data_IF_421608030895
#
_entry.id   IF_421608030895
#
_cell.length_a   1.000
_cell.length_b   1.000
_cell.length_c   1.000
_cell.angle_alpha   90.00
_cell.angle_beta   90.00
_cell.angle_gamma   90.00
#
_symmetry.space_group_name_H-M   'P 1'
#
loop_
_entity.id
_entity.type
_entity.pdbx_description
1 polymer ?
#
# COMPACT_ATOMS: atom_id res chain seq x y z
N UNK A 1 -37.27 45.47 -16.04
CA UNK A 1 -35.85 45.71 -16.75
C UNK A 1 -35.46 45.34 -15.57
N UNK A 2 -35.39 46.54 -14.11
CA UNK A 2 -34.37 45.97 -13.24
C UNK A 2 -34.40 44.83 -12.32
N UNK A 3 -35.21 44.21 -12.46
CA UNK A 3 -35.67 42.53 -11.34
C UNK A 3 -34.56 41.71 -12.32
N UNK A 4 -34.97 41.88 -13.72
CA UNK A 4 -33.82 40.32 -14.53
C UNK A 4 -32.14 41.02 -14.43
N UNK A 5 -31.99 42.62 -14.18
CA UNK A 5 -30.59 42.78 -14.01
C UNK A 5 -29.73 42.55 -12.46
N UNK A 6 -30.92 42.03 -11.94
CA UNK A 6 -30.69 41.85 -10.35
C UNK A 6 -30.28 40.33 -10.20
N UNK A 7 -31.13 39.39 -11.17
CA UNK A 7 -30.81 37.75 -10.84
C UNK A 7 -29.83 37.75 -11.60
N UNK A 8 -29.64 38.53 -12.86
CA UNK A 8 -28.30 38.01 -13.52
C UNK A 8 -26.94 38.22 -12.81
N UNK A 9 -27.10 39.63 -11.59
CA UNK A 9 -25.86 39.34 -11.26
C UNK A 9 -25.88 38.55 -9.99
N UNK A 10 -26.74 38.17 -9.50
CA UNK A 10 -26.73 37.33 -8.40
C UNK A 10 -25.98 36.29 -9.00
N UNK A 11 -26.53 35.61 -10.17
CA UNK A 11 -26.02 34.65 -10.45
C UNK A 11 -24.94 34.28 -10.98
N UNK A 12 -24.11 35.74 -11.34
CA UNK A 12 -22.46 35.88 -12.12
C UNK A 12 -21.67 35.94 -10.28
N UNK A 13 -22.91 36.34 -9.46
CA UNK A 13 -21.57 36.28 -8.09
C UNK A 13 -21.52 34.95 -7.30
N UNK A 14 -22.59 34.18 -7.21
CA UNK A 14 -22.81 32.80 -7.47
C UNK A 14 -21.31 31.67 -7.89
N UNK A 15 -21.99 32.00 -9.38
CA UNK A 15 -20.20 31.31 -9.68
C UNK A 15 -19.31 31.66 -9.15
N UNK A 16 -18.84 33.02 -9.87
CA UNK A 16 -17.32 33.64 -8.73
C UNK A 16 -17.18 33.16 -7.93
N UNK A 17 -18.30 32.60 -6.99
CA UNK A 17 -17.55 32.33 -5.60
C UNK A 17 -17.41 30.96 -5.50
N UNK A 18 -18.32 30.28 -6.08
CA UNK A 18 -17.84 28.66 -6.51
C UNK A 18 -16.75 28.50 -6.97
N UNK A 19 -16.35 29.38 -7.60
CA UNK A 19 -15.18 29.35 -8.82
C UNK A 19 -13.97 29.43 -7.45
N UNK A 20 -14.05 30.07 -6.84
CA UNK A 20 -13.21 30.73 -5.81
C UNK A 20 -12.60 29.73 -4.88
N UNK A 21 -13.74 28.89 -4.28
CA UNK A 21 -13.82 27.93 -3.69
C UNK A 21 -13.05 26.59 -3.58
N UNK A 22 -13.30 26.38 -4.94
CA UNK A 22 -12.60 25.31 -5.74
C UNK A 22 -11.42 25.25 -5.84
N UNK A 23 -11.12 26.30 -6.28
CA UNK A 23 -9.25 26.48 -6.75
C UNK A 23 -8.58 26.51 -5.63
N UNK A 24 -8.52 26.43 -4.80
CA UNK A 24 -7.56 26.07 -3.14
C UNK A 24 -7.51 24.53 -3.25
N UNK A 25 -8.32 23.93 -3.38
CA UNK A 25 -8.78 22.44 -3.27
C UNK A 25 -8.30 21.50 -4.13
N UNK A 26 -8.06 22.23 -5.58
CA UNK A 26 -7.24 21.55 -6.44
C UNK A 26 -5.89 21.75 -6.25
N UNK A 27 -5.55 22.44 -5.60
CA UNK A 27 -3.98 22.53 -5.33
C UNK A 27 -3.36 21.61 -4.67
N UNK A 28 -3.81 21.66 -3.42
CA UNK A 28 -4.15 20.78 -2.35
C UNK A 28 -3.62 19.65 -2.57
N UNK A 29 -4.94 18.74 -3.73
CA UNK A 29 -4.85 17.56 -3.83
C UNK A 29 -3.46 17.29 -5.06
N UNK A 30 -2.96 18.11 -5.89
CA UNK A 30 -1.83 18.50 -6.60
C UNK A 30 -0.61 18.06 -5.76
N UNK A 31 -0.38 18.55 -4.72
CA UNK A 31 0.70 18.96 -3.85
C UNK A 31 0.80 17.71 -3.12
N UNK A 32 -0.35 16.97 -2.48
CA UNK A 32 -0.37 15.49 -1.92
C UNK A 32 -0.11 14.67 -3.09
N UNK A 33 -0.40 14.46 -3.79
CA UNK A 33 0.30 13.78 -5.07
C UNK A 33 2.02 13.77 -5.38
N UNK A 34 1.99 14.90 -5.77
CA UNK A 34 3.44 15.42 -6.01
C UNK A 34 4.55 14.78 -4.36
N UNK A 35 4.07 15.02 -3.04
CA UNK A 35 4.50 14.30 -2.16
C UNK A 35 4.70 12.68 -2.28
N UNK A 36 3.48 12.37 -2.25
CA UNK A 36 3.34 11.19 -2.37
C UNK A 36 4.38 10.31 -3.67
N UNK A 37 4.78 10.89 -4.83
CA UNK A 37 4.49 10.58 -5.90
C UNK A 37 6.80 10.72 -5.57
N UNK A 38 7.55 11.97 -5.13
CA UNK A 38 8.35 11.85 -4.25
C UNK A 38 8.64 11.13 -3.32
N UNK A 39 7.97 10.76 -2.32
CA UNK A 39 8.25 9.86 -1.28
C UNK A 39 8.68 8.29 -1.85
N UNK A 40 7.58 8.02 -3.33
CA UNK A 40 7.68 6.30 -3.44
C UNK A 40 9.59 6.58 -4.56
N UNK A 41 9.44 8.11 -5.33
CA UNK A 41 11.06 7.68 -5.85
C UNK A 41 12.19 7.93 -5.24
N UNK A 42 12.02 8.73 -3.69
CA UNK A 42 13.19 8.93 -2.45
C UNK A 42 13.20 7.72 -2.12
N UNK A 43 12.21 6.67 -1.83
CA UNK A 43 12.36 5.50 -1.58
C UNK A 43 12.61 4.48 -2.40
N UNK A 44 12.57 4.66 -3.81
CA UNK A 44 13.19 3.39 -4.75
C UNK A 44 14.72 3.94 -5.33
N UNK A 45 15.45 5.11 -4.51
CA UNK A 45 16.83 5.34 -4.95
C UNK A 45 17.31 4.95 -3.32
N UNK A 46 16.80 4.67 -2.20
CA UNK A 46 17.83 4.15 -1.13
C UNK A 46 17.65 2.43 -1.56
N UNK A 47 19.13 2.09 -1.52
CA UNK A 47 19.31 1.19 -1.97
C UNK A 47 19.33 0.04 -1.68
N UNK A 48 18.48 -1.38 -2.19
CA UNK A 48 18.45 -2.44 -1.86
C UNK A 48 18.47 -2.74 -0.87
N UNK A 49 18.66 -2.51 0.53
CA UNK A 49 19.40 -2.92 1.92
C UNK A 49 18.06 -4.24 2.22
N UNK A 50 18.85 -5.28 1.85
CA UNK A 50 17.97 -6.39 2.15
C UNK A 50 18.35 -6.44 3.56
N UNK A 51 17.40 -7.41 4.18
CA UNK A 51 17.45 -8.02 5.42
C UNK A 51 17.87 -8.96 5.92
N UNK A 52 18.70 -9.47 6.94
CA UNK A 52 18.95 -10.71 7.60
C UNK A 52 18.71 -11.03 8.50
N UNK A 53 18.01 -9.91 9.16
CA UNK A 53 17.28 -9.76 10.89
C UNK A 53 15.80 -10.20 10.63
N UNK A 54 15.47 -10.92 11.36
CA UNK A 54 13.87 -11.30 11.98
C UNK A 54 13.56 -9.80 12.54
N UNK A 55 12.85 -9.01 11.98
CA UNK A 55 12.11 -7.93 12.13
C UNK A 55 11.11 -7.54 12.77
N UNK A 56 10.20 -6.75 13.88
CA UNK A 56 8.95 -7.00 14.14
C UNK A 56 8.86 -5.35 14.58
N UNK A 57 8.24 -4.72 13.52
CA UNK A 57 7.90 -2.98 13.75
C UNK A 57 6.74 -2.49 12.77
N UNK A 58 6.68 -1.49 13.61
CA UNK A 58 5.24 -0.97 13.47
C UNK A 58 3.95 -1.96 12.75
N UNK A 59 3.84 -2.69 13.81
CA UNK A 59 2.90 -3.74 12.99
C UNK A 59 1.66 -3.75 12.83
N UNK A 60 1.07 -2.74 12.83
CA UNK A 60 -0.19 -2.12 12.74
C UNK A 60 -0.31 -0.84 11.25
N UNK A 61 0.79 -0.46 10.99
CA UNK A 61 1.47 0.68 9.98
C UNK A 61 1.64 0.32 8.70
N UNK A 62 0.87 -0.13 7.66
CA UNK A 62 0.88 -0.61 6.71
C UNK A 62 2.04 -0.63 5.28
N UNK A 63 2.62 1.16 5.07
CA UNK A 63 3.48 1.24 4.13
C UNK A 63 4.90 1.16 5.18
N UNK A 64 5.10 1.27 6.89
CA UNK A 64 6.13 0.69 7.24
C UNK A 64 6.48 -0.37 7.91
N UNK A 65 5.28 -0.87 7.96
CA UNK A 65 5.23 -2.87 8.48
C UNK A 65 6.78 -2.95 8.01
N UNK A 66 6.96 -3.78 9.13
CA UNK A 66 8.20 -4.82 9.27
C UNK A 66 8.26 -6.02 9.83
N UNK A 67 8.00 -7.26 9.38
CA UNK A 67 7.98 -8.42 9.99
C UNK A 67 8.75 -9.83 9.07
N UNK A 68 9.42 -10.01 10.31
CA UNK A 68 10.58 -11.25 9.65
C UNK A 68 11.15 -10.32 8.91
N UNK A 69 11.51 -11.42 7.48
CA UNK A 69 12.31 -10.66 6.66
C UNK A 69 12.42 -9.98 5.42
N UNK A 70 10.63 -10.33 5.19
CA UNK A 70 10.26 -10.51 3.80
C UNK A 70 8.84 -9.79 4.04
N UNK A 71 7.85 -10.16 4.94
CA UNK A 71 6.92 -8.24 4.87
C UNK A 71 7.33 -7.23 5.32
N UNK A 72 6.99 -6.73 4.06
CA UNK A 72 6.62 -4.93 4.36
C UNK A 72 6.91 -4.27 2.83
N UNK A 73 6.62 -3.33 2.93
CA UNK A 73 6.46 -2.60 1.56
C UNK A 73 7.61 -1.98 1.18
N UNK A 74 8.50 -2.53 -0.26
CA UNK A 74 9.45 -2.52 -0.45
C UNK A 74 11.11 -3.02 0.84
N UNK A 75 10.32 -3.68 1.02
CA UNK A 75 11.77 -4.75 1.92
C UNK A 75 11.03 -6.29 2.02
N UNK A 76 12.74 -6.71 1.67
CA UNK A 76 12.64 -8.39 0.79
C UNK A 76 13.99 -8.89 1.80
N UNK A 77 14.44 -10.32 1.88
CA UNK A 77 15.45 -10.63 3.14
C UNK A 77 16.16 -10.83 1.57
N UNK A 78 17.68 -10.75 2.39
CA UNK A 78 18.55 -10.88 1.37
C UNK A 78 19.01 -12.42 0.52
N UNK A 79 19.83 -12.64 -0.62
CA UNK A 79 19.61 -13.87 -1.62
C UNK A 79 20.32 -15.04 -0.03
N UNK A 80 18.98 -16.18 -0.44
CA UNK A 80 19.56 -16.97 0.48
C UNK A 80 19.14 -17.42 1.97
N UNK A 81 18.52 -15.90 2.30
CA UNK A 81 18.06 -15.82 3.62
C UNK A 81 16.66 -17.19 3.86
N UNK A 82 16.47 -17.83 5.14
CA UNK A 82 15.74 -18.39 5.33
C UNK A 82 14.23 -17.81 5.65
N UNK A 83 13.04 -17.77 5.96
CA UNK A 83 12.15 -16.86 6.14
C UNK A 83 12.24 -17.12 7.56
N UNK A 84 11.26 -16.09 9.09
CA UNK A 84 11.50 -16.30 9.97
C UNK A 84 10.84 -17.10 10.74
N UNK A 85 9.85 -17.33 10.17
CA UNK A 85 8.22 -18.10 10.68
C UNK A 85 7.45 -18.51 9.11
N UNK A 86 6.38 -18.82 9.18
CA UNK A 86 5.59 -19.44 8.71
C UNK A 86 4.50 -18.13 7.86
N UNK A 87 4.40 -17.27 8.49
CA UNK A 87 3.91 -15.86 8.29
C UNK A 87 4.87 -15.13 7.43
N UNK A 88 5.84 -14.88 7.75
CA UNK A 88 7.36 -14.72 6.66
C UNK A 88 7.72 -15.34 5.40
N UNK A 89 7.55 -16.61 5.60
CA UNK A 89 7.53 -17.65 4.43
C UNK A 89 6.43 -17.78 3.53
N UNK A 90 4.81 -16.76 3.58
CA UNK A 90 3.90 -16.31 2.95
C UNK A 90 4.69 -15.12 2.09
N UNK A 91 4.94 -14.53 2.73
CA UNK A 91 5.62 -12.90 1.92
C UNK A 91 6.82 -13.12 1.13
N UNK A 92 7.77 -14.05 1.76
CA UNK A 92 8.79 -14.75 0.35
C UNK A 92 8.62 -14.80 -0.98
N UNK A 93 7.41 -16.29 -0.67
CA UNK A 93 6.80 -16.81 -1.30
C UNK A 93 5.71 -15.74 -2.60
N UNK A 94 5.34 -14.40 -1.97
CA UNK A 94 4.82 -13.41 -2.62
C UNK A 94 5.92 -12.50 -3.17
N UNK A 95 6.94 -12.11 -2.69
CA UNK A 95 8.15 -11.65 -3.72
C UNK A 95 8.57 -12.45 -4.26
N UNK A 96 8.91 -13.26 -4.30
CA UNK A 96 9.36 -14.40 -5.35
C UNK A 96 8.60 -14.49 -6.91
N UNK A 97 7.00 -14.56 -6.68
CA UNK A 97 6.00 -14.37 -6.93
C UNK A 97 5.67 -13.57 -8.17
N UNK A 98 5.85 -11.95 -7.67
CA UNK A 98 5.91 -10.63 -7.69
C UNK A 98 6.60 -10.50 -9.04
N UNK A 99 8.46 -10.72 -8.57
CA UNK A 99 9.87 -11.02 -9.69
C UNK A 99 9.79 -11.63 -10.72
N UNK A 100 9.02 -12.71 -10.62
CA UNK A 100 8.73 -13.64 -11.69
C UNK A 100 7.80 -12.96 -12.68
N UNK A 101 6.93 -11.71 -12.82
CA UNK A 101 6.13 -11.71 -12.64
C UNK A 101 6.82 -10.06 -13.32
N UNK A 102 7.83 -9.82 -13.68
CA UNK A 102 8.18 -8.82 -13.68
C UNK A 102 8.30 -7.90 -12.94
N UNK A 103 8.10 -7.60 -11.88
CA UNK A 103 7.69 -6.95 -10.96
C UNK A 103 6.50 -6.15 -10.45
N UNK A 104 5.06 -6.80 -11.25
CA UNK A 104 4.03 -6.97 -11.62
C UNK A 104 3.43 -6.79 -10.05
N UNK A 105 3.18 -5.69 -9.31
CA UNK A 105 2.71 -5.88 -8.02
C UNK A 105 1.19 -6.01 -8.03
N UNK A 106 0.14 -5.45 -9.07
CA UNK A 106 -0.88 -5.73 -9.15
C UNK A 106 -1.08 -7.02 -9.50
N UNK A 107 -0.48 -7.70 -10.18
CA UNK A 107 -0.14 -9.36 -10.19
C UNK A 107 -1.91 -10.34 -9.21
N UNK A 108 -2.97 -10.29 -10.39
CA UNK A 108 -4.20 -10.79 -9.06
C UNK A 108 -3.90 -12.70 -8.49
N UNK A 109 -2.94 -13.15 -9.45
CA UNK A 109 -2.34 -14.29 -9.07
C UNK A 109 -1.71 -14.53 -8.17
N UNK A 110 -0.33 -13.46 -7.89
CA UNK A 110 0.51 -13.08 -6.74
C UNK A 110 -0.18 -13.03 -5.58
N UNK A 111 -1.35 -11.75 -5.67
CA UNK A 111 -1.98 -11.53 -4.33
C UNK A 111 -3.04 -12.68 -4.25
N UNK A 112 -3.79 -12.83 -4.84
CA UNK A 112 -4.78 -14.69 -4.40
C UNK A 112 -4.10 -15.14 -3.81
N UNK A 113 -2.78 -15.79 -3.92
CA UNK A 113 -2.08 -16.84 -3.58
C UNK A 113 -1.25 -16.36 -2.11
N UNK A 114 -1.40 -15.20 -2.37
CA UNK A 114 -0.53 -14.84 -0.64
C UNK A 114 -1.41 -14.61 0.31
N UNK A 115 -2.76 -14.13 0.34
CA UNK A 115 -3.77 -14.02 0.79
C UNK A 115 -4.48 -15.54 0.95
N UNK A 116 -4.15 -16.34 -0.12
CA UNK A 116 -4.22 -18.08 0.94
C UNK A 116 -3.40 -18.69 1.81
N UNK A 117 -2.11 -18.19 1.39
CA UNK A 117 -1.01 -18.11 2.03
C UNK A 117 -1.42 -18.27 3.61
N UNK A 118 -1.36 -16.99 4.06
CA UNK A 118 -2.11 -16.26 5.12
C UNK A 118 -3.26 -16.95 5.94
N UNK A 119 -3.78 -17.02 5.14
CA UNK A 119 -5.50 -17.45 5.47
C UNK A 119 -5.02 -19.10 6.22
N UNK A 120 -3.99 -19.79 5.79
CA UNK A 120 -3.48 -20.96 6.28
C UNK A 120 -2.81 -20.99 7.65
N UNK A 121 -2.61 -19.60 7.77
CA UNK A 121 -1.62 -19.55 9.19
C UNK A 121 -2.08 -19.23 10.15
N UNK A 122 -2.20 -21.12 10.67
CA UNK A 122 -2.72 -20.65 12.46
C UNK A 122 -2.80 -19.74 13.73
N UNK A 123 -3.34 -19.14 13.85
CA UNK A 123 -3.66 -18.11 15.14
C UNK A 123 -3.17 -18.92 16.19
N UNK A 124 -1.96 -18.52 16.37
CA UNK A 124 -1.11 -19.47 17.45
C UNK A 124 -0.35 -20.48 16.82
N UNK A 125 0.04 -20.47 15.99
CA UNK A 125 1.73 -20.68 15.66
C UNK A 125 2.73 -20.41 15.88
N UNK A 126 3.74 -21.21 15.96
CA UNK A 126 4.63 -20.46 16.89
C UNK A 126 5.40 -19.01 15.39
N UNK A 127 6.23 -18.30 16.02
CA UNK A 127 6.35 -16.83 15.61
C UNK A 127 7.56 -16.94 15.84
N UNK A 128 8.47 -16.32 15.46
CA UNK A 128 10.40 -16.05 15.44
C UNK A 128 10.95 -15.69 17.23
N UNK A 129 11.77 -16.03 17.59
CA UNK A 129 12.19 -15.66 19.10
C UNK A 129 12.47 -14.08 18.95
N UNK A 130 11.93 -12.83 19.82
CA UNK A 130 11.91 -12.09 20.03
C UNK A 130 11.33 -10.69 19.13
N UNK A 131 9.73 -11.82 18.30
CA UNK A 131 8.70 -10.93 17.69
C UNK A 131 7.84 -10.25 18.81
N UNK A 132 7.64 -9.07 18.14
CA UNK A 132 6.51 -7.71 19.24
C UNK A 132 5.41 -7.78 18.51
N UNK A 133 5.44 -8.17 17.58
CA UNK A 133 3.83 -7.97 16.40
C UNK A 133 3.08 -9.08 16.92
N UNK A 134 1.41 -9.16 16.96
CA UNK A 134 0.37 -10.07 16.61
C UNK A 134 0.63 -10.46 15.44
N UNK A 135 0.77 -11.58 15.16
CA UNK A 135 0.68 -12.15 13.89
C UNK A 135 -0.72 -12.05 12.77
N UNK A 136 -1.45 -12.14 14.02
CA UNK A 136 -3.10 -11.87 13.34
C UNK A 136 -3.24 -10.78 13.06
N UNK A 137 -3.10 -9.61 13.42
CA UNK A 137 -2.56 -8.28 13.54
C UNK A 137 -1.95 -7.92 11.82
N UNK A 138 -0.74 -8.30 12.22
CA UNK A 138 0.03 -8.52 10.59
C UNK A 138 -0.53 -9.13 9.71
N UNK A 139 -1.19 -10.43 9.64
CA UNK A 139 -2.09 -10.77 8.50
C UNK A 139 -3.37 -10.00 8.00
N UNK A 140 -4.03 -9.30 9.35
CA UNK A 140 -5.08 -8.68 9.09
C UNK A 140 -4.66 -6.97 7.75
N UNK A 141 -3.77 -6.28 8.72
CA UNK A 141 -3.01 -5.12 7.28
C UNK A 141 -2.65 -5.43 6.03
N UNK A 142 -1.72 -6.83 6.28
CA UNK A 142 -1.40 -6.70 4.53
C UNK A 142 -2.55 -7.33 4.01
N UNK A 143 -3.94 -7.85 4.60
CA UNK A 143 -4.68 -8.20 3.54
C UNK A 143 -5.67 -7.24 3.14
N UNK A 144 -5.88 -6.32 3.92
CA UNK A 144 -6.17 -5.34 3.31
C UNK A 144 -5.65 -4.34 2.17
N UNK A 145 -4.24 -4.09 2.66
CA UNK A 145 -3.51 -3.88 1.21
C UNK A 145 -3.43 -4.81 0.02
N UNK A 146 -3.60 -6.09 0.09
CA UNK A 146 -3.75 -6.99 -1.15
C UNK A 146 -5.10 -6.72 -1.58
N UNK A 147 -6.19 -6.74 -0.27
CA UNK A 147 -7.52 -6.63 -1.22
C UNK A 147 -7.52 -5.58 -2.08
N UNK A 148 -6.97 -4.28 -1.71
CA UNK A 148 -6.48 -2.82 -2.66
C UNK A 148 -6.05 -2.91 -3.71
N UNK A 149 -5.20 -3.85 -3.88
CA UNK A 149 -4.41 -4.08 -5.06
C UNK A 149 -4.35 -4.78 -5.83
N UNK A 150 -5.48 -6.28 -5.86
CA UNK A 150 -6.97 -6.94 -6.41
C UNK A 150 -7.81 -5.79 -6.80
N UNK A 151 -8.34 -4.92 -6.39
CA UNK A 151 -9.07 -4.05 -6.53
C UNK A 151 -8.67 -3.40 -7.72
N UNK A 152 -7.60 -2.82 -7.57
CA UNK A 152 -7.04 -1.86 -8.36
C UNK A 152 -6.81 -2.65 -9.90
N UNK A 153 -6.08 -3.77 -9.82
CA UNK A 153 -5.62 -4.38 -11.02
C UNK A 153 -6.44 -5.12 -11.88
N UNK A 154 -8.00 -5.02 -10.92
CA UNK A 154 -8.92 -5.37 -11.90
C UNK A 154 -9.48 -4.06 -12.42
N UNK A 155 -9.23 -3.14 -11.97
CA UNK A 155 -9.68 -1.70 -12.90
C UNK A 155 -9.13 -1.35 -13.87
N UNK A 156 -7.26 -1.42 -13.56
CA UNK A 156 -6.46 -1.44 -14.23
C UNK A 156 -6.55 -2.12 -15.76
N UNK A 157 -6.91 -3.47 -15.32
CA UNK A 157 -6.71 -4.86 -16.51
C UNK A 157 -8.13 -4.86 -17.28
N UNK A 158 -9.16 -4.16 -17.22
CA UNK A 158 -10.06 -4.11 -18.18
C UNK A 158 -9.91 -4.00 -19.18
N UNK A 159 -10.51 -4.78 -20.15
CA UNK A 159 -10.56 -4.63 -22.01
C UNK A 159 -11.11 -3.96 -22.57
#
# INVERSE_FOLDING_TARGET
MAKEHQFFSLKLALLVSCSLLVLPFSSFYVQALNIGVQAADSAISLGKDCSRKCESEFCSVPPFLRYGKYCGLLYSGCPGEKPCDGLDACCMKHDACIQSKNNSYLSQECSQNFISCMSNFKTGARTFKGNKCRADEVIHVISVVMEAALLAGRALHKP
#
